data_IF_904340364416
#
_entry.id   IF_904340364416
#
_cell.length_a   1.000
_cell.length_b   1.000
_cell.length_c   1.000
_cell.angle_alpha   90.00
_cell.angle_beta   90.00
_cell.angle_gamma   90.00
#
_symmetry.space_group_name_H-M   'P 1'
#
loop_
_entity.id
_entity.type
_entity.pdbx_description
1 polymer ?
#
# COMPACT_ATOMS: atom_id res chain seq x y z
N UNK A 1 -9.28 -23.93 22.46
CA UNK A 1 -9.31 -22.92 22.34
C UNK A 1 -8.45 -23.38 20.39
N UNK A 2 -9.61 -22.52 19.50
CA UNK A 2 -9.27 -23.08 18.16
C UNK A 2 -8.30 -23.06 18.01
N UNK A 3 -7.62 -23.40 16.51
CA UNK A 3 -6.67 -22.91 15.40
C UNK A 3 -7.56 -22.41 14.55
N UNK A 4 -6.49 -21.32 14.24
CA UNK A 4 -7.17 -20.06 12.94
C UNK A 4 -5.94 -20.38 12.01
N UNK A 5 -6.36 -20.85 10.99
CA UNK A 5 -5.65 -21.01 9.48
C UNK A 5 -5.87 -19.72 8.84
N UNK A 6 -5.04 -18.82 8.53
CA UNK A 6 -4.94 -17.54 7.34
C UNK A 6 -3.60 -17.30 6.38
N UNK A 7 -3.95 -16.71 5.49
CA UNK A 7 -2.98 -16.32 4.91
C UNK A 7 -2.56 -14.55 5.44
N UNK A 8 -0.87 -14.52 5.84
CA UNK A 8 -0.66 -12.98 6.06
C UNK A 8 0.22 -12.61 5.38
N UNK A 9 0.53 -11.53 5.62
CA UNK A 9 2.45 -10.69 5.51
C UNK A 9 2.85 -10.00 6.44
N UNK A 10 4.18 -10.45 7.14
CA UNK A 10 4.99 -9.86 7.88
C UNK A 10 5.24 -7.99 7.82
N UNK A 11 4.36 -7.32 8.56
CA UNK A 11 4.66 -6.05 8.07
C UNK A 11 5.39 -5.12 9.32
N UNK A 12 5.97 -5.70 10.32
CA UNK A 12 6.76 -5.22 11.46
C UNK A 12 6.84 -6.40 12.25
N UNK A 13 8.25 -6.09 12.81
CA UNK A 13 8.94 -7.14 13.49
C UNK A 13 9.80 -6.57 14.48
N UNK A 14 9.53 -7.14 15.37
CA UNK A 14 10.50 -6.64 17.03
C UNK A 14 10.65 -7.76 17.96
N UNK A 15 12.12 -7.63 18.42
CA UNK A 15 12.49 -8.74 19.30
C UNK A 15 11.59 -8.92 20.51
N UNK A 16 10.90 -10.15 20.82
CA UNK A 16 10.81 -10.46 22.36
C UNK A 16 11.31 -11.23 23.23
N UNK A 17 11.80 -10.59 24.13
CA UNK A 17 13.17 -11.35 25.15
C UNK A 17 14.08 -12.01 24.32
N UNK A 18 15.20 -13.01 24.34
CA UNK A 18 16.20 -13.79 23.86
C UNK A 18 15.68 -14.65 22.84
N UNK A 19 14.49 -14.67 22.54
CA UNK A 19 14.49 -15.81 21.40
C UNK A 19 13.11 -15.71 20.82
N UNK A 20 12.04 -15.05 20.76
CA UNK A 20 10.70 -14.61 20.58
C UNK A 20 10.78 -13.40 19.41
N UNK A 21 9.91 -13.23 18.71
CA UNK A 21 9.22 -12.51 18.08
C UNK A 21 7.94 -11.57 17.94
N UNK A 22 7.96 -10.22 18.75
CA UNK A 22 6.36 -9.85 18.34
C UNK A 22 6.34 -9.02 16.73
N UNK A 23 5.22 -9.29 16.46
CA UNK A 23 5.02 -9.44 14.64
C UNK A 23 3.47 -8.39 14.93
N UNK A 24 3.83 -7.53 13.58
CA UNK A 24 2.62 -7.11 13.14
C UNK A 24 2.53 -7.77 12.20
N UNK A 25 1.15 -8.43 11.69
CA UNK A 25 1.06 -9.08 10.29
C UNK A 25 -0.88 -8.49 10.07
N UNK A 26 -0.49 -8.16 8.09
CA UNK A 26 -1.85 -8.05 7.80
C UNK A 26 -2.25 -9.12 7.50
N UNK A 27 -3.71 -9.80 7.33
CA UNK A 27 -4.57 -10.83 6.92
C UNK A 27 -5.60 -10.29 6.17
N UNK A 28 -6.53 -10.97 5.26
CA UNK A 28 -7.09 -10.39 4.12
C UNK A 28 -8.70 -10.45 5.14
N UNK A 29 -8.74 -11.35 6.07
CA UNK A 29 -10.39 -11.17 7.00
C UNK A 29 -9.98 -10.81 8.57
N UNK A 30 -8.96 -10.88 9.08
CA UNK A 30 -8.71 -10.54 10.29
C UNK A 30 -8.41 -9.02 10.35
N UNK A 31 -7.71 -8.71 9.35
CA UNK A 31 -6.82 -7.20 9.60
C UNK A 31 -5.98 -7.23 9.74
N UNK A 32 -5.55 -6.29 10.55
CA UNK A 32 -4.29 -6.11 11.25
C UNK A 32 -4.40 -6.34 12.71
N UNK A 33 -3.18 -7.75 12.72
CA UNK A 33 -2.83 -8.31 13.97
C UNK A 33 -1.87 -8.43 14.84
N UNK A 34 -1.93 -8.22 15.96
CA UNK A 34 -0.17 -8.53 16.69
C UNK A 34 -0.25 -10.23 16.83
N UNK A 35 1.16 -10.84 16.89
CA UNK A 35 1.40 -11.85 16.68
C UNK A 35 2.26 -12.60 17.82
N UNK A 36 2.31 -13.37 18.27
CA UNK A 36 3.80 -13.68 18.96
C UNK A 36 4.41 -15.16 17.98
N UNK A 37 5.67 -15.19 18.01
CA UNK A 37 6.34 -16.21 17.09
C UNK A 37 7.43 -16.44 18.33
N UNK A 38 7.42 -17.72 19.48
CA UNK A 38 8.06 -18.32 20.43
C UNK A 38 9.11 -19.18 19.43
N UNK A 39 10.29 -18.77 20.07
CA UNK A 39 11.71 -19.46 19.64
C UNK A 39 11.66 -18.86 18.45
N UNK A 40 11.45 -17.72 17.26
CA UNK A 40 11.43 -17.73 15.93
C UNK A 40 12.64 -17.46 15.85
N UNK A 41 13.69 -17.21 17.05
CA UNK A 41 15.02 -16.55 16.83
C UNK A 41 16.23 -17.57 17.45
N UNK A 42 15.47 -18.64 17.14
CA UNK A 42 16.64 -19.71 18.03
C UNK A 42 17.10 -20.44 16.46
N UNK A 43 18.65 -20.80 16.58
CA UNK A 43 19.09 -21.60 15.03
C UNK A 43 18.27 -22.83 15.03
N UNK A 44 17.84 -22.80 13.31
CA UNK A 44 17.25 -24.13 13.39
C UNK A 44 15.70 -23.90 13.92
N UNK A 45 14.97 -22.76 14.32
CA UNK A 45 13.92 -22.56 13.95
C UNK A 45 12.71 -22.64 13.02
N UNK A 46 11.73 -23.95 12.64
CA UNK A 46 10.70 -23.73 12.11
C UNK A 46 10.29 -22.35 11.85
N UNK A 47 10.00 -21.37 12.46
CA UNK A 47 9.88 -20.22 12.01
C UNK A 47 10.51 -18.83 11.57
N UNK A 48 11.78 -19.47 11.81
CA UNK A 48 12.90 -18.61 11.50
C UNK A 48 12.44 -17.58 9.85
N UNK A 49 12.18 -18.40 9.12
CA UNK A 49 12.35 -18.19 7.58
C UNK A 49 10.94 -16.87 7.54
N UNK A 50 9.72 -17.87 7.99
CA UNK A 50 8.59 -17.13 7.82
C UNK A 50 8.13 -15.89 8.98
N UNK A 51 8.82 -15.60 9.96
CA UNK A 51 8.38 -14.85 10.75
C UNK A 51 9.29 -13.30 10.70
N UNK A 52 10.00 -12.82 9.23
CA UNK A 52 10.92 -12.10 8.39
C UNK A 52 10.29 -10.98 7.91
N UNK A 53 10.56 -10.18 8.41
CA UNK A 53 9.71 -8.54 7.60
C UNK A 53 9.44 -8.52 5.78
N UNK A 54 8.39 -8.67 5.43
CA UNK A 54 7.72 -8.78 4.40
C UNK A 54 7.54 -10.10 3.88
N UNK A 55 7.52 -11.33 5.13
CA UNK A 55 7.72 -12.42 4.61
C UNK A 55 5.91 -12.75 4.40
N UNK A 56 5.55 -13.12 3.01
CA UNK A 56 3.79 -13.92 2.84
C UNK A 56 3.80 -15.25 2.92
N UNK A 57 2.74 -15.58 3.73
CA UNK A 57 2.80 -16.90 3.61
C UNK A 57 1.31 -17.59 4.64
N UNK A 58 1.01 -18.83 4.74
CA UNK A 58 0.34 -19.14 5.27
C UNK A 58 0.50 -19.36 6.93
N UNK A 59 -0.22 -19.36 7.92
CA UNK A 59 -0.03 -19.47 9.42
C UNK A 59 -0.64 -19.76 10.07
N UNK A 60 -0.39 -20.80 10.68
CA UNK A 60 -1.88 -21.52 11.57
C UNK A 60 -1.25 -20.93 13.33
N UNK A 61 -2.23 -20.33 13.83
CA UNK A 61 -1.98 -19.48 15.22
C UNK A 61 -3.36 -19.94 15.73
N UNK A 62 -3.31 -19.31 17.05
CA UNK A 62 -4.22 -19.59 18.25
C UNK A 62 -4.05 -18.10 18.77
N UNK A 63 -5.77 -17.71 18.94
CA UNK A 63 -5.77 -16.58 19.96
C UNK A 63 -5.56 -16.66 21.22
N UNK A 64 -4.45 -15.47 21.68
CA UNK A 64 -4.38 -15.62 22.85
C UNK A 64 -4.90 -14.11 23.78
N UNK A 65 -4.98 -14.19 25.15
CA UNK A 65 -5.54 -13.38 25.67
C UNK A 65 -5.51 -11.58 24.59
N UNK A 66 -4.32 -11.21 23.83
CA UNK A 66 -4.51 -9.90 23.49
C UNK A 66 -3.88 -10.30 22.22
N UNK A 67 -2.82 -11.09 21.87
CA UNK A 67 -2.69 -11.40 20.68
C UNK A 67 -2.45 -12.47 20.33
N UNK A 68 -2.23 -13.26 18.28
CA UNK A 68 -1.94 -14.54 18.32
C UNK A 68 -0.90 -15.09 18.07
N UNK A 69 -0.82 -16.30 18.71
CA UNK A 69 0.30 -16.90 19.06
C UNK A 69 0.62 -18.10 17.85
N UNK A 70 2.07 -17.57 17.02
CA UNK A 70 1.63 -18.35 15.49
C UNK A 70 2.63 -19.58 15.96
N UNK A 71 1.83 -20.73 15.51
CA UNK A 71 2.02 -22.27 16.01
C UNK A 71 3.13 -22.88 14.31
N UNK A 72 2.92 -22.99 13.50
CA UNK A 72 3.74 -22.77 12.31
C UNK A 72 3.45 -21.78 11.16
N UNK A 73 4.51 -21.68 9.70
CA UNK A 73 3.78 -21.27 9.16
C UNK A 73 4.55 -21.96 7.62
N UNK A 74 3.86 -21.73 6.40
CA UNK A 74 4.46 -22.25 5.45
C UNK A 74 4.80 -20.61 4.15
N UNK A 75 5.76 -20.69 3.84
CA UNK A 75 6.15 -19.31 3.47
C UNK A 75 6.01 -19.55 2.00
N UNK A 76 5.34 -18.62 1.33
CA UNK A 76 5.16 -18.38 0.20
C UNK A 76 5.91 -17.52 -0.74
N UNK A 77 5.77 -16.42 -0.47
CA UNK A 77 6.83 -15.14 -0.47
C UNK A 77 7.77 -14.10 0.37
N UNK A 78 9.27 -13.84 0.11
CA UNK A 78 9.87 -13.35 0.86
C UNK A 78 10.29 -12.26 0.21
N UNK A 79 9.84 -12.14 -1.11
CA UNK A 79 10.77 -10.44 -1.30
C UNK A 79 11.95 -10.21 -1.41
N UNK A 80 12.95 -11.51 -1.33
CA UNK A 80 14.25 -11.12 -1.27
C UNK A 80 15.24 -10.17 -1.70
N UNK A 81 15.05 -9.63 -3.11
CA UNK A 81 15.94 -8.49 -3.40
C UNK A 81 15.26 -7.15 -3.40
N UNK A 82 14.58 -7.12 -2.55
CA UNK A 82 13.99 -5.95 -1.39
C UNK A 82 14.99 -5.92 -0.46
N UNK A 83 15.86 -6.74 -0.04
CA UNK A 83 16.87 -6.74 0.89
C UNK A 83 18.24 -5.88 0.39
N UNK A 84 18.61 -6.27 -1.06
CA UNK A 84 19.93 -5.98 -2.14
C UNK A 84 19.74 -4.66 -2.49
N UNK A 85 18.55 -4.02 -2.11
CA UNK A 85 18.60 -2.60 -2.70
C UNK A 85 18.08 -2.10 -1.74
N UNK A 86 19.15 -0.76 -1.06
CA UNK A 86 18.86 -0.07 0.23
C UNK A 86 17.72 1.54 0.29
N UNK A 87 17.30 1.55 -1.38
CA UNK A 87 16.40 2.71 -1.70
C UNK A 87 15.00 2.09 -2.23
N UNK A 88 14.73 0.68 -2.51
CA UNK A 88 13.88 -0.24 -2.37
C UNK A 88 13.37 -0.44 -1.38
N UNK A 89 14.16 -1.45 -0.21
CA UNK A 89 13.91 -1.66 1.05
C UNK A 89 13.10 -0.59 1.80
N UNK A 90 14.07 0.79 1.76
CA UNK A 90 13.27 2.20 2.16
C UNK A 90 12.12 1.99 2.42
N UNK A 91 11.67 2.25 0.55
CA UNK A 91 10.59 2.71 0.30
C UNK A 91 9.58 1.06 0.55
N UNK A 92 9.87 0.11 0.61
CA UNK A 92 8.75 -0.90 1.05
C UNK A 92 8.45 -1.14 2.77
N UNK A 93 9.43 -0.32 3.65
CA UNK A 93 9.44 0.09 5.13
C UNK A 93 8.54 1.14 4.80
N UNK A 94 8.79 2.53 3.98
CA UNK A 94 7.63 3.46 4.46
C UNK A 94 5.97 2.31 3.80
N UNK A 95 6.08 2.34 2.89
CA UNK A 95 4.96 1.72 2.34
C UNK A 95 4.14 0.23 3.62
N UNK A 96 4.57 -0.38 4.17
CA UNK A 96 4.58 -1.06 5.22
C UNK A 96 4.22 -0.42 6.51
N UNK A 97 4.59 0.60 6.84
CA UNK A 97 4.36 1.85 7.64
C UNK A 97 2.56 2.41 7.86
N UNK A 98 2.67 3.10 6.13
CA UNK A 98 1.47 3.34 5.95
C UNK A 98 0.50 2.25 6.07
N UNK A 99 0.44 0.91 5.03
CA UNK A 99 -0.79 0.03 5.74
C UNK A 99 -0.75 0.14 7.22
N UNK A 100 0.32 -0.27 7.58
CA UNK A 100 -0.06 -0.79 9.35
C UNK A 100 -0.44 0.81 10.17
N UNK A 101 -0.22 2.04 9.61
CA UNK A 101 -1.21 3.27 10.81
C UNK A 101 -2.34 3.51 9.94
N UNK A 102 -2.82 2.69 8.85
CA UNK A 102 -4.44 2.93 8.26
C UNK A 102 -5.46 2.04 8.21
N UNK A 103 -4.95 0.79 8.76
CA UNK A 103 -5.74 -0.73 8.97
C UNK A 103 -5.89 -0.70 10.60
N UNK A 104 -7.30 -1.82 10.36
CA UNK A 104 -7.12 -2.10 11.96
C UNK A 104 -7.62 -3.17 12.29
N UNK A 105 -8.02 -3.99 13.94
CA UNK A 105 -8.12 -5.17 13.72
C UNK A 105 -9.53 -5.85 13.35
N UNK A 106 -9.57 -7.06 12.42
CA UNK A 106 -11.54 -7.16 12.21
C UNK A 106 -11.77 -6.21 11.30
N UNK A 107 -11.30 -5.98 10.74
CA UNK A 107 -11.37 -5.27 9.16
C UNK A 107 -10.84 -6.20 7.84
N UNK A 108 -11.90 -6.06 6.69
CA UNK A 108 -11.19 -6.85 5.62
C UNK A 108 -10.40 -5.78 4.85
N UNK A 109 -9.37 -6.49 5.09
CA UNK A 109 -8.45 -5.69 4.54
C UNK A 109 -8.05 -6.50 3.08
N UNK A 110 -8.53 -7.49 2.30
CA UNK A 110 -8.32 -7.93 1.30
C UNK A 110 -7.71 -7.22 0.16
N UNK A 111 -8.40 -6.44 0.10
CA UNK A 111 -7.64 -5.56 -1.41
C UNK A 111 -6.85 -4.61 -1.13
N UNK A 112 -6.63 -3.95 0.17
CA UNK A 112 -5.43 -3.49 0.55
C UNK A 112 -3.96 -4.59 0.44
N UNK A 113 -4.12 -6.09 1.22
CA UNK A 113 -3.42 -6.94 0.99
C UNK A 113 -3.05 -7.30 -0.32
N UNK A 114 -4.06 -7.21 -1.05
CA UNK A 114 -3.65 -8.03 -2.78
C UNK A 114 -2.94 -6.83 -3.21
N UNK A 115 -3.28 -5.21 -2.81
CA UNK A 115 -2.26 -4.03 -3.40
C UNK A 115 -0.91 -3.94 -2.95
N UNK A 116 -0.78 -4.27 -1.69
CA UNK A 116 0.51 -4.47 -1.00
C UNK A 116 1.52 -5.56 -1.15
N UNK A 117 1.10 -6.51 -1.45
CA UNK A 117 1.73 -7.66 -2.34
C UNK A 117 2.11 -7.44 -3.67
N UNK A 118 1.40 -6.88 -4.20
CA UNK A 118 1.75 -6.54 -6.32
C UNK A 118 2.49 -5.25 -5.86
N UNK A 119 2.48 -4.05 -4.91
CA UNK A 119 3.37 -3.67 -5.01
C UNK A 119 4.99 -3.81 -4.71
N UNK A 120 5.24 -4.70 -3.51
CA UNK A 120 6.28 -5.25 -2.94
C UNK A 120 6.88 -5.90 -4.25
N UNK A 121 6.42 -7.07 -4.73
CA UNK A 121 6.48 -7.46 -6.06
C UNK A 121 6.73 -6.81 -6.68
N UNK A 122 6.53 -5.59 -7.24
CA UNK A 122 6.57 -4.67 -8.53
C UNK A 122 8.12 -3.73 -8.20
N UNK A 123 8.21 -3.53 -6.89
CA UNK A 123 9.66 -3.11 -5.97
C UNK A 123 10.55 -4.19 -6.40
N UNK A 124 10.41 -5.33 -5.90
CA UNK A 124 10.88 -6.66 -5.55
C UNK A 124 11.75 -6.78 -6.96
N UNK A 125 11.02 -6.88 -8.08
CA UNK A 125 10.92 -8.17 -9.18
C UNK A 125 11.54 -7.07 -10.53
N UNK A 126 10.89 -5.75 -10.65
CA UNK A 126 10.68 -4.98 -11.74
C UNK A 126 11.46 -3.81 -11.65
N UNK A 127 12.22 -3.36 -12.94
CA UNK A 127 12.67 -2.08 -13.10
C UNK A 127 12.05 -0.72 -13.03
N UNK A 128 10.98 -0.92 -12.34
CA UNK A 128 9.78 0.03 -12.76
C UNK A 128 10.49 1.27 -12.10
N UNK A 129 10.12 2.61 -12.44
CA UNK A 129 10.80 3.65 -11.68
C UNK A 129 9.67 3.89 -10.41
N UNK A 130 10.47 3.96 -8.90
CA UNK A 130 10.02 4.01 -7.94
C UNK A 130 9.06 4.97 -7.73
N UNK A 131 9.03 5.97 -8.06
CA UNK A 131 8.21 7.29 -7.71
C UNK A 131 6.90 6.87 -8.09
N UNK A 132 7.14 6.26 -9.30
CA UNK A 132 5.27 5.80 -10.21
C UNK A 132 4.80 4.66 -9.37
N UNK A 133 5.62 4.01 -8.79
CA UNK A 133 5.24 2.85 -7.83
C UNK A 133 4.75 3.42 -6.44
N UNK A 134 5.16 4.26 -5.85
CA UNK A 134 4.69 4.79 -4.66
C UNK A 134 3.74 5.88 -5.11
N UNK A 135 3.74 6.57 -5.73
CA UNK A 135 2.61 7.39 -6.20
C UNK A 135 1.52 6.85 -6.72
N UNK A 136 1.54 5.79 -7.76
CA UNK A 136 0.23 4.60 -7.79
C UNK A 136 -0.48 3.97 -6.36
N UNK A 137 0.42 3.84 -5.54
CA UNK A 137 0.12 2.91 -4.39
C UNK A 137 -0.76 4.15 -3.46
N UNK A 138 0.15 4.93 -3.44
CA UNK A 138 -0.68 6.26 -2.38
C UNK A 138 -2.00 6.30 -2.97
N UNK A 139 -1.98 7.03 -4.16
CA UNK A 139 -3.36 7.36 -4.87
C UNK A 139 -4.80 6.05 -4.50
N UNK A 140 -3.63 4.72 -4.99
CA UNK A 140 -4.84 3.49 -4.58
C UNK A 140 -5.74 3.32 -3.89
N UNK A 141 -4.32 3.45 -2.51
CA UNK A 141 -4.70 3.18 -0.79
C UNK A 141 -5.79 4.09 -0.72
N UNK A 142 -6.05 5.64 -1.13
CA UNK A 142 -6.91 6.39 -0.66
C UNK A 142 -8.09 5.68 -1.66
N UNK A 143 -8.38 5.70 -2.63
CA UNK A 143 -9.25 5.07 -2.89
C UNK A 143 -9.81 3.76 -2.26
N UNK A 144 -9.11 2.60 -1.60
CA UNK A 144 -9.48 1.90 -1.05
C UNK A 144 -9.94 2.42 0.49
N UNK A 145 -9.42 3.71 1.39
CA UNK A 145 -9.96 4.37 2.47
C UNK A 145 -11.13 4.95 1.92
N UNK A 146 -11.80 5.24 0.99
CA UNK A 146 -12.73 5.92 0.28
C UNK A 146 -12.59 7.37 0.13
N UNK A 147 -11.72 7.48 0.37
CA UNK A 147 -10.85 8.99 -0.48
C UNK A 147 -10.83 8.61 -2.03
N UNK A 148 -12.02 8.36 -2.88
CA UNK A 148 -11.71 8.32 -4.34
C UNK A 148 -11.79 9.57 -4.90
N UNK A 149 -10.70 10.08 -5.71
CA UNK A 149 -11.07 11.54 -6.51
C UNK A 149 -12.24 11.51 -7.58
N UNK A 150 -13.15 12.57 -7.71
CA UNK A 150 -13.54 12.53 -8.83
C UNK A 150 -13.15 12.45 -10.31
N UNK A 151 -13.39 11.61 -10.80
CA UNK A 151 -12.01 11.72 -12.15
C UNK A 151 -13.07 12.03 -13.76
N UNK A 152 -14.15 11.17 -13.55
CA UNK A 152 -14.80 11.27 -14.93
C UNK A 152 -15.28 12.82 -15.51
N UNK A 153 -15.44 13.69 -14.85
CA UNK A 153 -15.78 15.73 -15.04
C UNK A 153 -15.38 16.07 -14.32
N UNK A 154 -15.20 17.55 -15.01
CA UNK A 154 -14.95 18.92 -14.11
C UNK A 154 -15.93 18.38 -12.58
N UNK A 155 -15.37 18.74 -11.82
CA UNK A 155 -16.17 18.77 -9.96
C UNK A 155 -16.59 20.55 -10.25
N UNK A 156 -16.67 21.36 -10.71
CA UNK A 156 -17.42 22.25 -11.31
C UNK A 156 -18.63 22.74 -11.85
N UNK A 157 -18.49 22.13 -12.99
CA UNK A 157 -18.78 22.49 -14.48
C UNK A 157 -19.63 21.45 -15.27
N UNK A 158 -19.25 20.21 -14.57
CA UNK A 158 -19.15 18.91 -15.44
C UNK A 158 -18.75 18.69 -16.89
N UNK A 159 -17.92 19.71 -16.97
CA UNK A 159 -17.20 19.55 -18.56
C UNK A 159 -16.46 17.83 -18.28
N UNK A 160 -16.36 17.16 -19.39
CA UNK A 160 -15.50 15.84 -19.44
C UNK A 160 -14.65 16.00 -20.37
N UNK A 161 -14.06 17.40 -21.18
CA UNK A 161 -13.28 17.26 -22.35
C UNK A 161 -12.23 18.47 -21.27
N UNK A 162 -11.11 18.55 -21.99
CA UNK A 162 -10.08 19.57 -21.42
C UNK A 162 -9.92 19.88 -19.77
N UNK A 163 -10.12 18.39 -19.27
CA UNK A 163 -9.61 18.46 -17.92
C UNK A 163 -8.11 18.54 -17.66
N UNK A 164 -7.72 19.83 -17.07
CA UNK A 164 -6.01 20.39 -16.81
C UNK A 164 -5.51 20.80 -15.41
N UNK A 165 -6.15 20.15 -14.24
CA UNK A 165 -6.37 20.54 -13.53
C UNK A 165 -6.69 19.64 -12.40
N UNK A 166 -5.72 19.12 -11.34
CA UNK A 166 -6.49 18.58 -10.29
C UNK A 166 -6.41 19.57 -8.73
N UNK A 167 -7.60 19.91 -8.25
CA UNK A 167 -8.16 20.05 -7.45
C UNK A 167 -8.61 19.39 -5.89
N UNK A 168 -7.30 19.63 -4.56
CA UNK A 168 -7.21 19.31 -3.71
C UNK A 168 -8.40 19.29 -2.94
N UNK A 169 -9.08 20.76 -2.66
CA UNK A 169 -10.33 21.44 -2.40
C UNK A 169 -11.50 20.60 -2.72
N UNK A 170 -11.49 20.26 -3.88
CA UNK A 170 -12.97 19.54 -4.36
C UNK A 170 -12.35 18.02 -4.61
N UNK A 171 -11.54 17.41 -4.03
CA UNK A 171 -11.43 15.99 -4.55
C UNK A 171 -11.57 15.84 -6.06
N UNK A 172 -10.53 15.90 -6.60
CA UNK A 172 -11.05 15.88 -8.24
C UNK A 172 -10.58 16.79 -9.42
N UNK A 173 -10.67 16.81 -10.39
CA UNK A 173 -10.25 16.89 -12.01
C UNK A 173 -11.01 18.60 -12.59
N UNK A 174 -10.79 19.42 -12.46
CA UNK A 174 -11.28 20.56 -13.42
C UNK A 174 -11.02 20.97 -14.54
N UNK A 175 -11.68 21.56 -15.48
CA UNK A 175 -11.18 21.94 -16.92
C UNK A 175 -10.79 23.60 -16.68
N UNK A 176 -10.02 23.48 -17.50
CA UNK A 176 -9.20 24.51 -17.91
C UNK A 176 -9.56 26.13 -16.88
N UNK A 177 -11.08 26.20 -17.72
CA UNK A 177 -11.83 27.33 -17.03
C UNK A 177 -11.79 27.70 -15.19
N UNK A 178 -12.63 26.66 -15.04
CA UNK A 178 -12.71 26.01 -13.43
C UNK A 178 -11.36 26.13 -12.82
N UNK A 179 -10.48 25.28 -13.32
CA UNK A 179 -9.17 25.17 -12.69
C UNK A 179 -8.24 26.45 -12.34
N UNK A 180 -8.04 27.58 -13.69
CA UNK A 180 -7.89 29.06 -12.91
C UNK A 180 -8.37 29.87 -12.28
N UNK A 181 -9.67 29.27 -11.75
CA UNK A 181 -9.66 30.14 -10.78
C UNK A 181 -9.92 29.62 -9.59
N UNK A 182 -8.92 28.35 -9.04
CA UNK A 182 -8.70 27.84 -7.97
C UNK A 182 -7.33 27.93 -7.95
N UNK A 183 -6.94 28.76 -7.01
CA UNK A 183 -5.27 29.00 -6.97
C UNK A 183 -4.45 27.80 -6.14
N UNK A 184 -5.54 26.95 -5.59
CA UNK A 184 -4.97 26.00 -5.32
C UNK A 184 -4.77 24.70 -6.02
N UNK A 185 -5.56 24.95 -6.94
CA UNK A 185 -5.76 23.81 -7.86
C UNK A 185 -3.86 22.95 -8.83
N UNK A 186 -4.20 22.21 -8.49
CA UNK A 186 -2.41 21.66 -9.73
C UNK A 186 -2.67 21.52 -10.63
N UNK A 187 -1.99 22.56 -11.85
CA UNK A 187 -1.65 21.70 -13.21
C UNK A 187 -1.50 20.69 -13.70
N UNK A 188 -2.06 20.12 -14.68
CA UNK A 188 -1.34 18.44 -15.15
C UNK A 188 -1.89 18.34 -16.67
N UNK A 189 -0.84 17.49 -16.99
CA UNK A 189 -0.93 17.27 -18.46
C UNK A 189 -2.12 15.92 -18.45
N UNK A 190 -2.77 15.74 -19.86
CA UNK A 190 -3.66 15.01 -20.24
C UNK A 190 -2.88 13.69 -19.52
N UNK A 191 -1.76 13.17 -20.48
CA UNK A 191 -1.30 11.55 -19.60
C UNK A 191 -1.30 11.73 -18.37
N UNK A 192 -1.01 13.10 -17.52
CA UNK A 192 -1.22 12.50 -16.13
C UNK A 192 -2.45 12.45 -15.72
N UNK A 193 -3.54 12.88 -16.41
CA UNK A 193 -5.36 12.86 -16.28
C UNK A 193 -5.23 11.23 -16.64
N UNK A 194 -5.01 10.85 -17.45
CA UNK A 194 -5.09 9.62 -17.98
C UNK A 194 -4.51 8.15 -17.26
N UNK A 195 -3.77 8.94 -16.62
CA UNK A 195 -2.58 7.82 -15.16
C UNK A 195 -3.57 8.35 -14.03
N UNK A 196 -3.96 8.64 -13.60
CA UNK A 196 -5.05 9.29 -12.49
C UNK A 196 -6.13 8.12 -13.08
N UNK A 197 -6.66 8.63 -13.89
CA UNK A 197 -7.99 7.78 -14.61
C UNK A 197 -8.00 6.11 -14.37
N UNK A 198 -6.31 5.73 -15.35
CA UNK A 198 -6.17 4.43 -14.84
C UNK A 198 -6.09 3.61 -13.64
N UNK A 199 -5.11 4.36 -12.29
CA UNK A 199 -4.96 3.88 -10.98
C UNK A 199 -6.29 4.13 -10.58
N UNK A 200 -7.25 4.91 -10.65
CA UNK A 200 -8.19 4.59 -9.39
C UNK A 200 -8.77 3.26 -10.43
N UNK A 201 -8.91 3.14 -11.44
CA UNK A 201 -10.20 2.28 -12.21
C UNK A 201 -9.53 0.98 -12.05
N UNK A 202 -8.02 0.92 -12.24
CA UNK A 202 -7.42 -0.37 -12.44
C UNK A 202 -7.71 -1.50 -11.15
N UNK A 203 -7.85 -3.14 -11.60
CA UNK A 203 -7.61 -3.63 -10.61
C UNK A 203 -6.18 -3.62 -9.85
N UNK A 204 -6.41 -4.59 -8.71
CA UNK A 204 -4.79 -5.18 -8.30
C UNK A 204 -3.78 -5.08 -8.91
N UNK A 205 -3.64 -6.73 -9.59
CA UNK A 205 -3.68 -7.38 -10.82
C UNK A 205 -2.93 -6.07 -11.78
N UNK A 206 -3.46 -5.33 -12.57
CA UNK A 206 -2.90 -4.67 -13.32
C UNK A 206 -2.23 -3.36 -12.83
N UNK A 207 -2.19 -2.58 -11.76
CA UNK A 207 -1.93 -1.41 -11.02
C UNK A 207 -0.81 -0.94 -11.99
N UNK A 208 0.23 -1.85 -11.54
CA UNK A 208 1.52 -0.99 -12.25
C UNK A 208 1.84 -1.25 -14.04
N UNK A 209 0.80 -1.65 -14.54
CA UNK A 209 0.74 -2.04 -16.16
C UNK A 209 0.84 -0.70 -17.13
N UNK A 210 1.52 0.04 -16.54
CA UNK A 210 1.22 1.61 -17.72
C UNK A 210 3.15 2.17 -17.07
N UNK A 211 3.32 3.10 -17.71
CA UNK A 211 4.43 4.11 -17.75
C UNK A 211 4.22 5.81 -18.07
N UNK A 212 5.28 6.33 -17.23
CA UNK A 212 5.18 7.63 -17.50
C UNK A 212 6.31 8.46 -18.48
N UNK A 213 5.97 9.86 -18.93
CA UNK A 213 7.19 10.09 -19.04
C UNK A 213 7.83 11.49 -17.53
N UNK A 214 9.20 11.72 -17.49
CA UNK A 214 9.50 12.38 -16.49
C UNK A 214 8.58 13.37 -15.91
N UNK A 215 7.88 14.48 -16.96
CA UNK A 215 6.97 15.81 -16.74
C UNK A 215 5.55 15.08 -16.19
N UNK A 216 5.29 13.70 -16.60
CA UNK A 216 3.74 13.58 -15.96
C UNK A 216 3.94 12.89 -15.18
N UNK A 217 5.24 12.13 -14.91
CA UNK A 217 5.44 10.87 -13.48
C UNK A 217 5.86 12.46 -12.25
N UNK A 218 6.32 14.06 -12.45
CA UNK A 218 6.45 14.31 -11.56
C UNK A 218 5.19 15.08 -11.14
N UNK A 219 4.16 15.54 -11.75
CA UNK A 219 2.67 15.75 -12.23
C UNK A 219 1.69 14.55 -10.80
N UNK A 220 2.35 13.32 -11.22
CA UNK A 220 1.84 12.06 -10.28
C UNK A 220 2.18 12.00 -9.40
N UNK A 221 3.37 12.69 -8.86
CA UNK A 221 4.34 12.25 -7.62
C UNK A 221 3.94 13.32 -6.50
N UNK A 222 3.75 14.85 -7.87
CA UNK A 222 2.99 15.96 -6.66
C UNK A 222 1.44 15.93 -5.89
N UNK A 223 0.85 15.60 -7.40
CA UNK A 223 -0.88 15.32 -6.82
C UNK A 223 -1.09 14.10 -5.91
N UNK A 224 -0.61 12.95 -6.02
CA UNK A 224 -0.82 11.81 -5.24
C UNK A 224 0.12 12.33 -3.60
N UNK A 225 1.13 12.66 -3.24
CA UNK A 225 1.90 13.25 -1.93
C UNK A 225 0.97 14.30 -1.42
N UNK A 226 0.78 15.66 -2.41
CA UNK A 226 -0.28 16.27 -1.61
C UNK A 226 -2.03 15.85 -1.23
N UNK A 227 -2.29 14.91 -2.70
CA UNK A 227 -3.48 14.65 -1.81
C UNK A 227 -3.87 13.36 -0.80
N UNK A 228 -2.46 12.84 -0.80
CA UNK A 228 -2.41 11.97 0.63
C UNK A 228 -2.31 12.43 2.29
N UNK A 229 -1.45 13.27 1.90
CA UNK A 229 -0.99 14.55 3.15
C UNK A 229 -2.17 15.04 3.20
N UNK A 230 -3.27 15.45 2.39
CA UNK A 230 -4.19 16.13 2.98
C UNK A 230 -5.28 15.39 3.36
N UNK A 231 -5.37 13.82 3.13
CA UNK A 231 -6.28 13.00 3.49
C UNK A 231 -5.97 12.24 4.73
N UNK A 232 -4.89 12.17 4.83
CA UNK A 232 -4.42 11.28 6.31
C UNK A 232 -3.17 11.73 7.19
N UNK A 233 -2.80 13.15 6.52
CA UNK A 233 -1.87 13.39 7.93
C UNK A 233 -2.33 14.85 8.23
N UNK A 234 -3.89 14.76 8.80
CA UNK A 234 -4.20 15.56 9.60
C UNK A 234 -4.15 15.71 11.06
#
# INVERSE_FOLDING_TARGET
MGTIKTSGIIISESNLGDYDKMLTMLTPGLGKISCVAKGARRPRSALLAGTQLFCFGEYMMYKGTNTYNINSCDTIEVFYNLRTDLDKLNYAIEITKIVRDVTDENENCYKILQMLLNTLYTLSETDKNIDLVISTFKLKLLCFLGFTPRIMECVNCKEKNNLKYFSLKNDGFKCENCGRLDKGAISISESTVLAIRYIVMAPAKKLFSFSLKDESLNELKLVSKLYFDDKLER
#
